data_IF_927914823872
#
_entry.id   IF_927914823872
#
_cell.length_a   1.000
_cell.length_b   1.000
_cell.length_c   1.000
_cell.angle_alpha   90.00
_cell.angle_beta   90.00
_cell.angle_gamma   90.00
#
_symmetry.space_group_name_H-M   'P 1'
#
loop_
_entity.id
_entity.type
_entity.pdbx_description
1 polymer ?
#
# COMPACT_ATOMS: atom_id res chain seq x y z
N UNK A 1 -15.78 -3.02 -6.71
CA UNK A 1 -16.05 -1.55 -6.02
C UNK A 1 -15.77 -1.27 -5.02
N UNK A 2 -15.24 -2.26 -3.91
CA UNK A 2 -14.64 -2.43 -2.72
C UNK A 2 -12.99 -2.32 -2.90
N UNK A 3 -12.57 -2.63 -3.99
CA UNK A 3 -10.88 -2.26 -4.07
C UNK A 3 -10.32 -1.02 -4.04
N UNK A 4 -9.19 -1.38 -3.32
CA UNK A 4 -8.35 0.32 -3.43
C UNK A 4 -9.50 1.52 -2.51
N UNK A 5 -10.13 0.38 -1.96
CA UNK A 5 -10.71 1.40 -0.68
C UNK A 5 -9.63 3.50 -0.39
N UNK A 6 -8.40 2.33 0.13
CA UNK A 6 -7.53 3.43 1.04
C UNK A 6 -7.49 4.88 -0.06
N UNK A 7 -6.97 4.47 -1.08
CA UNK A 7 -6.60 5.16 -2.54
C UNK A 7 -8.05 6.07 -2.49
N UNK A 8 -9.46 5.97 -1.94
CA UNK A 8 -10.56 6.97 -2.67
C UNK A 8 -10.64 7.83 -1.64
N UNK A 9 -10.37 7.49 0.06
CA UNK A 9 -10.30 7.55 0.99
C UNK A 9 -9.33 9.11 1.13
N UNK A 10 -8.21 8.93 0.84
CA UNK A 10 -6.84 9.57 0.38
C UNK A 10 -7.82 10.84 -0.70
N UNK A 11 -8.23 11.25 -1.68
CA UNK A 11 -9.29 11.36 -2.63
C UNK A 11 -10.07 11.97 -2.19
N UNK A 12 -10.97 11.47 -1.35
CA UNK A 12 -11.68 12.13 -0.64
C UNK A 12 -11.40 13.49 0.55
N UNK A 13 -10.93 12.83 1.19
CA UNK A 13 -10.19 13.95 1.84
C UNK A 13 -9.48 15.29 1.36
N UNK A 14 -9.08 15.24 0.08
CA UNK A 14 -9.12 16.27 -1.00
C UNK A 14 -10.27 17.35 -1.15
N UNK A 15 -11.33 16.26 -1.70
CA UNK A 15 -12.35 17.07 -2.03
C UNK A 15 -12.98 17.39 -1.40
N UNK A 16 -12.94 16.95 0.04
CA UNK A 16 -13.55 16.94 1.50
C UNK A 16 -13.44 18.45 1.90
N UNK A 17 -11.62 18.94 2.10
CA UNK A 17 -11.10 19.67 2.33
C UNK A 17 -11.25 21.30 1.31
N UNK A 18 -11.65 20.68 0.22
CA UNK A 18 -11.62 22.32 -0.88
C UNK A 18 -12.65 22.24 -0.61
N UNK A 19 -14.04 21.36 -0.51
CA UNK A 19 -15.48 21.69 -0.68
C UNK A 19 -15.75 22.33 0.82
N UNK A 20 -14.98 22.34 1.98
CA UNK A 20 -15.32 22.94 3.41
C UNK A 20 -14.57 24.04 3.03
N UNK A 21 -13.59 24.03 2.68
CA UNK A 21 -13.25 25.88 2.30
C UNK A 21 -14.28 26.29 1.53
N UNK A 22 -14.34 25.86 0.77
CA UNK A 22 -15.82 26.96 -0.61
C UNK A 22 -17.29 27.11 0.26
N UNK A 23 -17.47 25.83 0.94
CA UNK A 23 -18.70 25.94 1.97
C UNK A 23 -18.75 27.02 2.38
N UNK A 24 -17.35 27.03 3.56
CA UNK A 24 -17.04 28.23 4.78
C UNK A 24 -17.09 29.49 4.06
N UNK A 25 -16.16 30.11 3.05
CA UNK A 25 -16.37 31.03 1.97
C UNK A 25 -18.09 31.44 1.58
N UNK A 26 -18.77 30.52 1.19
CA UNK A 26 -20.68 30.65 0.61
C UNK A 26 -20.97 31.67 2.12
N UNK A 27 -20.70 30.69 3.04
CA UNK A 27 -21.50 31.29 4.25
C UNK A 27 -20.82 31.78 5.05
N UNK A 28 -19.49 32.44 4.99
CA UNK A 28 -19.41 33.59 5.39
C UNK A 28 -19.53 35.10 4.80
N UNK A 29 -19.97 34.98 3.22
CA UNK A 29 -20.48 35.65 2.59
C UNK A 29 -21.79 36.19 2.59
N UNK A 30 -22.21 35.15 2.50
CA UNK A 30 -24.49 35.07 3.02
C UNK A 30 -24.19 35.61 4.46
N UNK A 31 -23.42 35.63 5.12
CA UNK A 31 -23.74 36.05 6.85
C UNK A 31 -23.19 37.64 6.50
N UNK A 32 -22.37 38.14 6.02
CA UNK A 32 -22.33 39.45 5.41
C UNK A 32 -23.04 39.91 5.01
N UNK A 33 -23.89 39.07 4.47
CA UNK A 33 -24.96 40.25 3.09
C UNK A 33 -26.24 40.31 4.00
N UNK A 34 -26.19 39.05 5.18
CA UNK A 34 -27.39 39.69 6.12
C UNK A 34 -27.46 40.48 7.08
N UNK A 35 -26.41 40.60 7.68
CA UNK A 35 -26.10 41.65 8.80
C UNK A 35 -24.35 42.12 8.63
N UNK A 36 -23.90 43.52 8.45
CA UNK A 36 -23.04 44.24 8.76
C UNK A 36 -22.65 43.87 9.45
N UNK A 37 -22.98 43.87 10.57
CA UNK A 37 -22.79 43.99 12.33
C UNK A 37 -21.88 42.59 12.49
N UNK A 38 -22.16 41.49 11.87
CA UNK A 38 -21.87 40.16 11.57
C UNK A 38 -20.23 40.06 10.93
N UNK A 39 -19.95 40.87 10.36
CA UNK A 39 -18.66 40.51 9.70
C UNK A 39 -17.73 40.13 9.77
N UNK A 40 -17.57 40.48 11.30
CA UNK A 40 -16.14 40.36 12.12
C UNK A 40 -15.98 39.06 12.54
N UNK A 41 -17.61 38.31 12.98
CA UNK A 41 -18.13 36.91 13.32
C UNK A 41 -17.72 35.95 11.76
N UNK A 42 -18.34 36.46 10.56
CA UNK A 42 -18.11 36.00 9.34
C UNK A 42 -16.91 35.53 9.04
N UNK A 43 -15.66 36.46 9.05
CA UNK A 43 -14.47 36.51 8.53
C UNK A 43 -13.61 35.55 9.97
N UNK A 44 -13.81 35.36 10.62
CA UNK A 44 -13.57 34.11 11.79
C UNK A 44 -14.64 32.87 11.39
N UNK A 45 -15.65 33.21 10.77
CA UNK A 45 -16.37 31.29 10.63
C UNK A 45 -15.35 31.01 9.19
N UNK A 46 -14.92 32.06 8.46
CA UNK A 46 -14.39 31.86 7.43
C UNK A 46 -12.66 30.91 7.52
N UNK A 47 -12.07 31.62 8.76
CA UNK A 47 -10.97 31.12 9.23
C UNK A 47 -11.00 29.81 9.75
N UNK A 48 -12.08 29.65 10.66
CA UNK A 48 -11.60 28.64 11.54
C UNK A 48 -12.69 27.29 10.51
N UNK A 49 -14.02 27.67 9.64
CA UNK A 49 -13.85 26.86 8.61
C UNK A 49 -12.75 26.01 7.66
N UNK A 50 -11.78 27.34 7.46
CA UNK A 50 -10.42 26.46 6.34
C UNK A 50 -9.58 25.57 7.23
N UNK A 51 -9.51 26.34 8.62
CA UNK A 51 -8.24 25.67 9.54
C UNK A 51 -8.85 24.31 9.59
N UNK A 52 -10.45 23.85 10.26
CA UNK A 52 -11.03 22.28 10.22
C UNK A 52 -10.99 21.82 9.03
N UNK A 53 -11.23 22.40 7.67
CA UNK A 53 -11.22 21.67 6.54
C UNK A 53 -9.95 21.19 6.34
N UNK A 54 -8.70 21.99 6.73
CA UNK A 54 -7.21 21.66 6.49
C UNK A 54 -6.90 20.40 7.52
N UNK A 55 -7.39 21.01 8.90
CA UNK A 55 -7.10 19.64 9.48
C UNK A 55 -7.32 18.08 9.74
N UNK A 56 -8.79 18.53 9.10
CA UNK A 56 -9.70 17.08 8.89
C UNK A 56 -9.08 16.80 7.63
N UNK A 57 -8.01 16.92 6.55
CA UNK A 57 -7.79 16.61 5.20
C UNK A 57 -6.85 15.49 5.66
N UNK A 58 -5.60 16.35 6.62
CA UNK A 58 -4.75 15.37 7.45
C UNK A 58 -5.57 13.70 8.26
N UNK A 59 -6.71 13.98 8.63
CA UNK A 59 -7.46 13.08 9.58
C UNK A 59 -7.85 11.71 8.44
N UNK A 60 -8.25 12.43 7.65
CA UNK A 60 -8.73 11.42 6.39
C UNK A 60 -7.68 10.87 5.56
N UNK A 61 -6.49 11.94 5.41
CA UNK A 61 -6.08 11.22 4.15
C UNK A 61 -5.01 10.08 4.65
N UNK A 62 -4.76 10.43 6.37
CA UNK A 62 -3.99 9.09 7.40
C UNK A 62 -5.18 7.76 7.78
N UNK A 63 -6.28 8.49 7.88
CA UNK A 63 -7.03 6.93 7.61
C UNK A 63 -6.59 6.44 6.21
N UNK A 64 -6.70 6.91 5.04
CA UNK A 64 -6.84 6.51 3.99
C UNK A 64 -5.05 5.75 4.13
N UNK A 65 -4.81 5.70 4.61
CA UNK A 65 -2.91 5.48 4.86
C UNK A 65 -3.08 4.05 5.60
N UNK A 66 -3.67 4.03 6.57
CA UNK A 66 -3.60 2.99 7.42
C UNK A 66 -4.64 1.69 6.87
N UNK A 67 -6.17 2.35 6.07
CA UNK A 67 -6.76 1.05 5.18
C UNK A 67 -5.62 0.70 4.29
N UNK A 68 -5.19 1.24 3.71
CA UNK A 68 -4.32 0.53 2.63
C UNK A 68 -3.12 0.07 2.92
N UNK A 69 -2.79 0.32 4.32
CA UNK A 69 -1.17 -0.52 4.19
C UNK A 69 -1.91 -1.84 5.06
N UNK A 70 -3.29 -1.93 6.10
CA UNK A 70 -3.85 -2.77 6.62
C UNK A 70 -4.29 -3.99 5.81
N UNK A 71 -4.42 -3.62 4.36
CA UNK A 71 -4.91 -4.32 3.25
C UNK A 71 -3.77 -5.25 2.73
N UNK A 72 -2.52 -4.53 2.57
CA UNK A 72 -1.06 -4.86 2.37
C UNK A 72 -0.48 -5.94 3.04
N UNK A 73 -0.81 -6.16 4.55
CA UNK A 73 -0.35 -6.82 5.02
C UNK A 73 -1.42 -7.78 5.36
N UNK A 74 -2.68 -7.97 5.15
CA UNK A 74 -3.48 -8.92 4.98
C UNK A 74 -3.22 -9.79 3.92
N UNK A 75 -2.66 -9.37 2.84
CA UNK A 75 -2.30 -10.25 1.39
C UNK A 75 -0.99 -10.48 1.31
N UNK A 76 -0.26 -10.07 2.36
CA UNK A 76 1.31 -10.31 2.40
C UNK A 76 1.55 -11.25 3.52
N UNK A 77 0.25 -11.52 4.22
CA UNK A 77 -0.27 -13.12 4.96
C UNK A 77 -1.09 -13.92 4.19
N UNK A 78 -0.99 -13.91 3.31
CA UNK A 78 -1.12 -15.30 2.09
C UNK A 78 0.41 -15.68 1.60
N UNK A 79 0.97 -16.44 2.23
CA UNK A 79 2.03 -17.00 2.52
C UNK A 79 2.76 -16.65 1.01
N UNK A 80 3.88 -16.03 1.07
CA UNK A 80 4.70 -15.41 0.09
C UNK A 80 4.83 -17.04 -1.07
N UNK A 81 3.70 -17.13 -2.10
CA UNK A 81 4.46 -18.28 -2.89
C UNK A 81 5.55 -17.66 -3.73
N UNK A 82 6.44 -17.29 -3.70
CA UNK A 82 8.00 -17.31 -3.41
C UNK A 82 7.67 -19.00 -3.66
N UNK A 83 7.47 -19.86 -4.56
CA UNK A 83 8.16 -20.99 -4.18
C UNK A 83 9.48 -20.87 -3.98
N UNK A 84 10.07 -20.98 -2.80
CA UNK A 84 11.28 -21.13 -2.08
C UNK A 84 11.81 -22.39 -2.48
N UNK A 85 12.80 -22.60 -3.38
CA UNK A 85 12.82 -24.08 -4.12
C UNK A 85 12.67 -24.72 -2.74
N UNK A 86 12.34 -25.46 -2.60
CA UNK A 86 12.09 -27.16 -1.14
C UNK A 86 13.70 -26.95 -1.27
N UNK A 87 14.41 -26.27 0.39
CA UNK A 87 15.99 -26.72 0.65
C UNK A 87 15.81 -27.75 -0.06
N UNK A 88 16.67 -28.45 -0.82
CA UNK A 88 17.07 -30.14 -1.36
C UNK A 88 17.52 -30.79 0.29
N UNK A 89 15.79 -31.54 0.33
CA UNK A 89 16.32 -32.61 1.16
C UNK A 89 17.88 -33.34 1.11
N UNK A 90 18.76 -33.50 2.22
CA UNK A 90 20.09 -33.71 1.95
C UNK A 90 20.70 -34.67 1.42
N UNK A 91 19.72 -35.99 0.87
CA UNK A 91 20.04 -36.71 -0.56
C UNK A 91 20.02 -35.72 -1.67
N UNK A 92 19.25 -35.21 -1.71
CA UNK A 92 19.46 -34.12 -3.28
C UNK A 92 20.59 -33.39 -3.59
N UNK A 93 21.13 -32.55 -2.21
CA UNK A 93 22.18 -31.93 -2.54
C UNK A 93 23.27 -32.09 -3.73
N UNK A 94 23.34 -33.51 -2.85
CA UNK A 94 24.65 -34.54 -4.21
C UNK A 94 24.10 -34.72 -5.53
N UNK A 95 23.17 -34.84 -5.75
CA UNK A 95 22.39 -34.93 -7.05
C UNK A 95 22.44 -33.53 -7.70
N UNK A 96 22.00 -32.60 -7.10
CA UNK A 96 22.42 -31.18 -7.96
C UNK A 96 23.83 -30.99 -7.96
N UNK A 97 24.87 -31.13 -6.83
CA UNK A 97 26.28 -31.12 -7.41
C UNK A 97 27.01 -32.03 -8.72
N UNK A 98 26.38 -33.33 -8.73
CA UNK A 98 26.36 -34.01 -10.09
C UNK A 98 26.31 -33.23 -10.98
N UNK A 99 24.85 -32.75 -11.06
CA UNK A 99 24.27 -31.85 -12.21
C UNK A 99 25.11 -30.89 -12.71
N UNK A 100 25.72 -30.37 -11.77
CA UNK A 100 26.59 -28.92 -11.84
C UNK A 100 27.85 -29.28 -12.05
N UNK A 101 28.63 -30.22 -11.67
CA UNK A 101 29.58 -30.90 -12.71
C UNK A 101 29.44 -31.55 -13.33
N UNK A 102 28.27 -31.92 -13.82
CA UNK A 102 28.16 -32.40 -15.73
C UNK A 102 27.67 -30.64 -16.42
N UNK A 103 27.28 -30.06 -15.92
CA UNK A 103 27.10 -28.87 -16.50
C UNK A 103 28.44 -27.93 -16.91
N UNK A 104 29.21 -28.25 -15.85
CA UNK A 104 30.61 -27.74 -16.02
C UNK A 104 31.29 -28.61 -16.97
N UNK A 105 31.22 -29.29 -17.43
CA UNK A 105 32.23 -30.43 -18.34
C UNK A 105 33.25 -31.10 -17.14
N UNK A 106 33.10 -31.04 -15.79
CA UNK A 106 34.16 -31.89 -15.00
C UNK A 106 33.82 -33.34 -14.73
N UNK A 107 32.69 -33.74 -14.78
CA UNK A 107 32.74 -34.93 -14.95
C UNK A 107 31.73 -35.45 -16.53
N UNK A 108 32.24 -36.55 -17.13
CA UNK A 108 31.37 -37.57 -18.37
C UNK A 108 30.10 -38.29 -18.09
N UNK A 109 29.29 -37.84 -18.38
CA UNK A 109 27.83 -38.61 -18.71
C UNK A 109 28.07 -40.16 -18.39
N UNK A 110 29.30 -40.86 -18.51
CA UNK A 110 29.26 -42.14 -17.88
C UNK A 110 29.34 -41.93 -16.61
N UNK A 111 30.25 -41.22 -15.85
CA UNK A 111 30.73 -41.22 -14.93
C UNK A 111 29.30 -40.54 -13.60
N UNK A 112 28.86 -39.86 -14.27
CA UNK A 112 27.19 -39.26 -13.82
C UNK A 112 26.10 -40.78 -13.83
N UNK A 113 26.05 -41.25 -14.73
CA UNK A 113 25.18 -42.38 -15.03
C UNK A 113 25.46 -43.51 -13.98
N UNK A 114 27.23 -43.80 -13.85
CA UNK A 114 27.59 -44.79 -12.68
C UNK A 114 27.19 -44.23 -11.16
N UNK A 115 27.31 -42.95 -11.09
CA UNK A 115 27.34 -42.57 -9.59
C UNK A 115 25.40 -42.28 -9.31
N UNK A 116 24.51 -42.34 -10.61
CA UNK A 116 23.42 -42.33 -10.39
C UNK A 116 22.78 -43.98 -10.20
N UNK A 117 23.61 -44.87 -10.67
CA UNK A 117 23.07 -46.22 -10.31
C UNK A 117 23.55 -47.22 -9.38
N UNK A 118 24.50 -46.70 -8.88
CA UNK A 118 25.11 -46.79 -7.00
C UNK A 118 24.14 -46.22 -5.99
N UNK A 119 23.38 -45.25 -6.66
CA UNK A 119 22.45 -44.80 -5.34
C UNK A 119 20.71 -45.35 -5.40
N UNK A 120 20.18 -46.07 -6.34
CA UNK A 120 19.11 -46.35 -7.15
C UNK A 120 18.87 -48.12 -6.27
#
# INVERSE_FOLDING_TARGET
>A
MYTNIGAKIKGLAIVVCIGGIIAGVIAGLALISFDEDLALIAVLLIAVAALISWVSSFVLYGFGELVENSGKIADGKAPQQNPRPAAPYPQNRDLTELHKLRMQGIITEEEYQKKLAERG
#
